data_IF_938290795498
#
_entry.id   IF_938290795498
#
_cell.length_a   1.000
_cell.length_b   1.000
_cell.length_c   1.000
_cell.angle_alpha   90.00
_cell.angle_beta   90.00
_cell.angle_gamma   90.00
#
_symmetry.space_group_name_H-M   'P 1'
#
loop_
_entity.id
_entity.type
_entity.pdbx_description
1 polymer ?
#
# COMPACT_ATOMS: atom_id res chain seq x y z
N UNK A 1 -10.56 -69.77 -1.96
CA UNK A 1 -9.22 -68.83 -2.33
C UNK A 1 -10.56 -67.63 -2.91
N UNK A 2 -10.20 -66.74 -2.03
CA UNK A 2 -12.06 -65.74 -2.05
C UNK A 2 -10.68 -64.23 -2.97
N UNK A 3 -11.00 -63.94 -4.40
CA UNK A 3 -10.28 -62.94 -5.15
C UNK A 3 -11.07 -61.87 -4.47
N UNK A 4 -10.85 -60.91 -3.95
CA UNK A 4 -11.28 -59.53 -3.78
C UNK A 4 -10.73 -58.93 -4.53
N UNK A 5 -11.99 -58.00 -4.97
CA UNK A 5 -11.93 -56.78 -6.21
C UNK A 5 -11.52 -55.43 -5.35
N UNK A 6 -10.12 -54.50 -5.25
CA UNK A 6 -10.12 -53.20 -5.08
C UNK A 6 -10.80 -52.53 -5.68
N UNK A 7 -11.58 -51.24 -5.45
CA UNK A 7 -12.29 -50.31 -5.91
C UNK A 7 -11.61 -49.38 -5.69
N UNK A 8 -11.02 -48.62 -6.63
CA UNK A 8 -10.07 -47.35 -6.88
C UNK A 8 -11.45 -46.42 -6.72
N UNK A 9 -11.42 -45.79 -5.76
CA UNK A 9 -12.49 -43.90 -5.83
C UNK A 9 -11.06 -42.92 -5.97
N UNK A 10 -11.00 -42.52 -7.27
CA UNK A 10 -10.44 -41.42 -7.67
C UNK A 10 -10.84 -40.04 -7.03
N UNK A 11 -10.65 -39.32 -6.24
CA UNK A 11 -10.55 -38.51 -5.72
C UNK A 11 -10.31 -37.00 -6.70
N UNK A 12 -10.98 -36.45 -7.47
CA UNK A 12 -11.24 -35.84 -8.23
C UNK A 12 -10.97 -33.92 -7.22
N UNK A 13 -10.11 -33.49 -6.97
CA UNK A 13 -9.93 -32.37 -6.29
C UNK A 13 -10.45 -31.03 -7.31
N UNK A 14 -11.28 -30.75 -6.83
CA UNK A 14 -11.79 -29.48 -8.05
C UNK A 14 -10.93 -28.36 -7.44
N UNK A 15 -9.98 -27.60 -7.82
CA UNK A 15 -9.44 -26.20 -7.45
C UNK A 15 -10.36 -25.65 -7.93
N UNK A 16 -11.17 -25.13 -7.40
CA UNK A 16 -12.40 -23.94 -6.89
C UNK A 16 -10.92 -22.66 -7.07
N UNK A 17 -10.99 -22.73 -8.27
CA UNK A 17 -9.91 -21.43 -9.07
C UNK A 17 -11.19 -19.45 -8.70
N UNK A 18 -10.88 -19.14 -7.63
CA UNK A 18 -11.83 -17.58 -7.58
C UNK A 18 -11.80 -17.11 -8.63
N UNK A 19 -12.46 -16.78 -9.66
CA UNK A 19 -11.72 -15.31 -10.27
C UNK A 19 -11.85 -14.29 -9.78
N UNK A 20 -10.93 -13.84 -9.41
CA UNK A 20 -11.22 -12.42 -8.67
C UNK A 20 -11.13 -11.29 -10.24
N UNK A 21 -12.33 -11.23 -10.06
CA UNK A 21 -13.17 -9.74 -11.39
C UNK A 21 -12.05 -8.41 -10.81
N UNK A 22 -10.80 -8.04 -11.45
CA UNK A 22 -10.59 -6.78 -10.42
C UNK A 22 -11.73 -5.67 -11.31
N UNK A 23 -11.70 -5.04 -10.93
CA UNK A 23 -12.30 -3.63 -11.31
C UNK A 23 -11.44 -2.67 -12.58
N UNK A 24 -12.43 -1.72 -13.18
CA UNK A 24 -11.79 -0.76 -14.25
C UNK A 24 -11.46 0.23 -13.51
N UNK A 25 -10.28 1.23 -13.47
CA UNK A 25 -10.10 2.02 -13.41
C UNK A 25 -10.96 2.82 -13.18
N UNK A 26 -12.01 3.56 -14.16
CA UNK A 26 -13.11 4.51 -14.06
C UNK A 26 -14.70 3.74 -13.19
N UNK A 27 -14.77 2.73 -12.38
CA UNK A 27 -15.25 2.53 -11.66
C UNK A 27 -15.07 2.45 -10.57
N UNK A 28 -13.90 2.66 -9.75
CA UNK A 28 -13.97 2.89 -8.63
C UNK A 28 -12.94 4.37 -8.86
N UNK A 29 -11.96 4.81 -9.60
CA UNK A 29 -11.16 5.89 -9.41
C UNK A 29 -11.67 6.83 -10.94
N UNK A 30 -11.06 8.32 -10.75
CA UNK A 30 -10.67 9.17 -11.37
C UNK A 30 -9.62 9.91 -11.85
N UNK A 31 -9.42 10.74 -12.83
CA UNK A 31 -8.04 11.44 -12.66
C UNK A 31 -8.66 12.65 -11.38
N UNK A 32 -6.91 13.37 -10.61
CA UNK A 32 -7.42 13.93 -10.01
C UNK A 32 -6.50 15.00 -10.60
N UNK A 33 -5.60 15.09 -11.36
CA UNK A 33 -4.61 15.99 -12.00
C UNK A 33 -3.91 16.15 -13.37
N UNK A 34 -3.58 16.04 -14.07
CA UNK A 34 -2.99 16.40 -15.43
C UNK A 34 -3.84 14.94 -16.25
N UNK A 35 -5.34 15.34 -16.78
CA UNK A 35 -5.79 13.97 -17.42
C UNK A 35 -4.92 13.61 -19.01
N UNK A 36 -4.42 14.70 -19.60
CA UNK A 36 -3.84 14.55 -20.92
C UNK A 36 -2.33 13.78 -20.44
N UNK A 37 -1.90 13.31 -18.97
CA UNK A 37 -0.42 12.38 -19.02
C UNK A 37 -1.26 11.04 -18.33
N UNK A 38 -2.67 10.80 -18.71
CA UNK A 38 -3.08 9.38 -18.67
C UNK A 38 -3.16 8.47 -20.27
N UNK A 39 -2.54 7.44 -20.14
CA UNK A 39 -2.86 6.52 -21.45
C UNK A 39 -3.68 5.67 -21.15
N UNK A 40 -4.67 5.23 -21.37
CA UNK A 40 -5.84 3.74 -21.37
C UNK A 40 -4.82 2.97 -22.39
N UNK A 41 -4.86 1.65 -22.18
CA UNK A 41 -4.76 0.40 -23.16
C UNK A 41 -4.91 -0.53 -22.58
N UNK A 42 -6.23 -1.42 -23.01
CA UNK A 42 -6.38 -2.17 -22.34
C UNK A 42 -7.19 -1.70 -21.14
N UNK A 43 -6.56 -3.06 -19.96
CA UNK A 43 -6.51 -2.77 -18.94
C UNK A 43 -5.77 -2.02 -17.94
N UNK A 44 -4.53 -1.86 -19.11
CA UNK A 44 -3.57 -0.93 -18.54
C UNK A 44 -3.98 0.55 -18.78
N UNK A 45 -3.64 1.46 -17.29
CA UNK A 45 -3.68 2.86 -16.99
C UNK A 45 -2.01 3.28 -17.03
N UNK A 46 -1.68 3.83 -17.90
CA UNK A 46 -0.14 4.39 -17.53
C UNK A 46 -0.04 6.04 -17.52
N UNK A 47 0.59 6.38 -16.53
CA UNK A 47 0.42 7.83 -16.13
C UNK A 47 1.90 8.44 -16.23
N UNK A 48 1.86 9.63 -16.61
CA UNK A 48 3.37 9.78 -16.81
C UNK A 48 3.78 11.39 -16.46
N UNK A 49 5.21 11.13 -15.97
CA UNK A 49 5.70 12.66 -15.58
C UNK A 49 6.72 12.88 -16.75
N UNK A 50 6.54 14.55 -16.90
CA UNK A 50 7.41 15.02 -18.02
C UNK A 50 7.48 16.91 -17.34
N UNK A 51 8.78 17.42 -18.34
CA UNK A 51 9.17 18.31 -17.72
C UNK A 51 7.80 19.66 -17.29
N UNK A 52 6.43 19.40 -17.71
CA UNK A 52 5.68 20.00 -17.47
C UNK A 52 4.93 19.95 -16.55
N UNK A 53 4.39 19.26 -16.11
CA UNK A 53 3.29 18.38 -15.10
C UNK A 53 3.64 16.74 -14.78
N UNK A 54 3.91 16.44 -13.37
CA UNK A 54 3.25 15.21 -13.32
C UNK A 54 1.92 14.63 -13.52
N UNK A 55 1.36 13.77 -12.71
CA UNK A 55 0.10 13.25 -12.81
C UNK A 55 -0.63 12.53 -11.69
N UNK A 56 -2.35 12.59 -11.11
CA UNK A 56 -2.66 11.78 -10.67
C UNK A 56 -3.75 11.34 -10.57
N UNK A 57 -4.18 10.07 -9.32
CA UNK A 57 -5.70 9.88 -9.68
C UNK A 57 -6.26 9.70 -8.31
N UNK A 58 -7.59 9.91 -7.49
CA UNK A 58 -8.49 9.42 -6.52
C UNK A 58 -9.20 8.70 -6.63
N UNK A 59 -9.56 7.81 -5.92
CA UNK A 59 -10.83 7.22 -5.93
C UNK A 59 -12.23 7.73 -5.84
N UNK A 60 -12.88 7.49 -6.38
CA UNK A 60 -14.59 8.87 -5.95
C UNK A 60 -15.25 8.36 -4.62
N UNK A 61 -14.53 7.70 -4.21
CA UNK A 61 -15.90 7.58 -2.60
C UNK A 61 -14.51 7.01 -1.48
N UNK A 62 -14.49 7.74 -0.45
CA UNK A 62 -13.93 7.71 1.03
C UNK A 62 -14.51 6.02 0.97
N UNK A 63 -13.03 5.60 2.17
CA UNK A 63 -13.50 4.38 2.59
C UNK A 63 -12.96 4.30 4.61
N UNK A 64 -13.41 3.70 5.44
CA UNK A 64 -13.17 3.35 6.54
C UNK A 64 -12.90 2.02 6.15
N UNK A 65 -11.52 1.32 7.10
CA UNK A 65 -10.98 0.05 6.78
C UNK A 65 -11.16 -0.77 5.90
N UNK A 66 -10.62 -1.94 5.43
CA UNK A 66 -10.44 -2.96 4.47
C UNK A 66 -9.62 -2.71 3.68
N UNK A 67 -9.30 -3.48 2.62
CA UNK A 67 -7.95 -3.81 1.66
C UNK A 67 -7.99 -2.98 0.39
N UNK A 68 -7.49 -2.41 0.19
CA UNK A 68 -7.37 -1.86 -0.95
C UNK A 68 -5.66 -2.12 -1.77
N UNK A 69 -5.57 -2.88 -3.26
CA UNK A 69 -4.68 -3.34 -3.94
C UNK A 69 -4.62 -2.55 -5.25
N UNK A 70 -3.74 -2.52 -5.67
CA UNK A 70 -3.54 -2.12 -6.89
C UNK A 70 -1.94 -2.76 -7.72
N UNK A 71 -2.12 -3.16 -8.76
CA UNK A 71 -0.90 -3.69 -9.45
C UNK A 71 -0.21 -2.64 -9.85
N UNK A 72 1.32 -2.66 -9.73
CA UNK A 72 2.29 -1.18 -10.22
C UNK A 72 3.38 -1.72 -11.07
N UNK A 73 3.65 -1.42 -11.89
CA UNK A 73 4.88 -1.37 -13.08
C UNK A 73 5.52 0.14 -12.54
N UNK A 74 6.45 -0.35 -12.20
CA UNK A 74 7.66 0.93 -11.98
C UNK A 74 8.32 1.83 -13.27
N UNK A 75 9.00 3.11 -12.98
CA UNK A 75 9.33 3.39 -14.26
C UNK A 75 10.39 2.51 -14.84
N UNK A 76 11.11 2.17 -16.01
CA UNK A 76 12.04 1.71 -16.37
C UNK A 76 13.23 2.49 -16.76
N UNK A 77 14.61 2.08 -16.62
CA UNK A 77 15.90 2.92 -16.84
C UNK A 77 16.00 3.69 -15.83
N UNK A 78 16.60 5.26 -16.10
CA UNK A 78 16.64 6.16 -14.96
C UNK A 78 15.89 6.80 -14.93
N UNK A 79 15.53 6.72 -13.63
CA UNK A 79 14.30 7.35 -12.93
C UNK A 79 14.20 8.34 -11.62
N UNK A 80 15.64 8.43 -11.54
CA UNK A 80 16.41 9.34 -10.54
C UNK A 80 14.94 10.68 -10.23
N UNK A 81 15.18 10.66 -9.09
CA UNK A 81 14.64 11.97 -8.34
C UNK A 81 13.20 12.30 -8.65
N UNK A 82 12.27 11.29 -9.41
CA UNK A 82 10.75 10.85 -9.42
C UNK A 82 10.66 9.87 -8.27
N UNK A 83 9.02 10.66 -7.95
CA UNK A 83 8.50 9.65 -7.10
C UNK A 83 7.09 8.71 -7.51
N UNK A 84 6.69 7.62 -7.36
CA UNK A 84 5.43 7.16 -7.52
C UNK A 84 5.15 7.05 -6.39
N UNK A 85 3.70 7.07 -6.12
CA UNK A 85 3.09 7.15 -4.97
C UNK A 85 1.54 6.03 -5.01
N UNK A 86 1.76 6.21 -4.19
CA UNK A 86 0.15 4.62 -3.79
C UNK A 86 0.14 5.16 -2.11
N UNK A 87 -0.99 5.71 -2.23
CA UNK A 87 -1.18 6.09 -0.61
C UNK A 87 -3.24 6.25 -0.41
N UNK A 88 -3.39 6.03 1.25
CA UNK A 88 -4.28 6.75 1.49
C UNK A 88 -4.19 7.88 2.33
N UNK A 89 -5.61 8.78 1.72
CA UNK A 89 -5.57 10.12 3.08
C UNK A 89 -6.97 10.39 3.52
N UNK A 90 -6.94 10.78 4.61
CA UNK A 90 -8.04 11.69 5.05
C UNK A 90 -7.34 13.35 4.45
N UNK A 91 -8.89 13.94 4.71
CA UNK A 91 -8.59 15.57 4.09
C UNK A 91 -7.76 16.26 5.13
N UNK A 92 -7.20 17.51 5.06
CA UNK A 92 -6.79 18.80 6.21
C UNK A 92 -5.77 18.20 6.56
N UNK A 93 -5.22 19.20 7.86
CA UNK A 93 -4.09 19.59 8.28
C UNK A 93 -4.02 18.21 9.23
N UNK A 94 -5.15 17.62 10.12
CA UNK A 94 -4.86 16.25 10.98
C UNK A 94 -5.53 15.36 10.40
N UNK A 95 -4.95 14.96 9.18
CA UNK A 95 -5.44 13.83 8.13
C UNK A 95 -4.52 12.43 8.70
N UNK A 96 -5.14 11.63 8.43
CA UNK A 96 -4.39 10.11 8.90
C UNK A 96 -3.86 9.90 7.79
N UNK A 97 -3.00 9.33 7.08
CA UNK A 97 -2.43 8.51 6.08
C UNK A 97 -1.41 7.72 5.98
N UNK A 98 -1.44 6.79 5.01
CA UNK A 98 -1.03 5.65 5.13
C UNK A 98 0.19 5.44 3.43
N UNK A 99 1.51 5.03 3.12
CA UNK A 99 2.08 6.02 2.41
C UNK A 99 2.61 4.44 1.56
N UNK A 100 2.89 4.29 0.26
CA UNK A 100 3.68 3.40 -0.65
C UNK A 100 4.31 4.69 -1.04
N UNK A 101 5.59 5.10 -1.13
CA UNK A 101 6.54 5.95 -2.24
C UNK A 101 7.27 5.38 -2.66
N UNK A 102 7.79 5.14 -4.13
CA UNK A 102 8.59 4.34 -4.97
C UNK A 102 9.35 5.24 -5.16
N UNK A 103 10.91 5.20 -4.77
CA UNK A 103 11.79 6.17 -4.74
C UNK A 103 12.64 5.42 -6.09
N UNK A 104 12.90 6.45 -7.04
CA UNK A 104 13.38 6.11 -8.64
C UNK A 104 14.78 6.32 -8.48
N UNK A 105 15.39 5.73 -9.23
CA UNK A 105 17.01 6.19 -8.98
C UNK A 105 17.79 5.63 -10.58
N UNK A 106 19.07 6.00 -10.21
CA UNK A 106 19.64 5.80 -11.60
C UNK A 106 19.31 4.46 -12.00
N UNK A 107 19.96 4.77 -13.61
CA UNK A 107 19.60 2.83 -14.50
C UNK A 107 21.02 1.74 -14.09
N UNK A 108 20.34 0.84 -13.23
CA UNK A 108 21.23 -0.14 -13.07
C UNK A 108 21.04 -0.27 -11.13
N UNK A 109 20.56 1.23 -10.55
CA UNK A 109 20.67 0.69 -8.72
C UNK A 109 18.77 0.56 -8.61
N UNK A 110 18.85 -0.39 -7.70
CA UNK A 110 17.86 -0.37 -7.34
C UNK A 110 16.72 0.77 -6.76
N UNK A 111 15.53 0.28 -6.93
CA UNK A 111 14.62 1.31 -6.27
C UNK A 111 14.78 1.15 -4.68
N UNK A 112 14.18 2.30 -3.89
CA UNK A 112 13.77 1.87 -2.47
C UNK A 112 11.95 1.96 -2.63
N UNK A 113 11.54 1.37 -1.89
CA UNK A 113 9.97 1.82 -1.27
C UNK A 113 10.03 2.43 -0.07
N UNK A 114 9.64 3.30 0.01
CA UNK A 114 9.08 4.10 1.25
C UNK A 114 8.02 3.71 1.47
N UNK A 115 7.79 3.39 3.04
CA UNK A 115 6.19 3.40 3.46
C UNK A 115 6.33 4.71 4.95
N UNK A 116 5.42 5.50 4.94
CA UNK A 116 4.90 6.25 5.91
C UNK A 116 3.68 6.06 6.80
N UNK A 117 3.48 6.80 8.02
CA UNK A 117 1.94 6.47 8.59
C UNK A 117 1.92 7.36 8.95
N UNK A 118 0.47 8.39 8.70
CA UNK A 118 0.52 9.84 9.44
C UNK A 118 -0.87 9.23 10.76
N UNK A 119 -1.12 9.85 11.49
CA UNK A 119 -2.22 9.85 12.57
C UNK A 119 -1.86 11.40 12.97
N UNK A 120 -3.61 11.89 12.79
CA UNK A 120 -3.82 13.32 13.27
C UNK A 120 -2.81 14.44 12.62
N UNK A 121 -2.48 14.41 11.58
CA UNK A 121 -1.14 14.92 10.72
C UNK A 121 0.02 14.88 11.17
N UNK A 122 0.26 13.74 12.02
CA UNK A 122 2.01 13.67 12.58
C UNK A 122 2.26 12.29 12.21
N UNK A 123 3.18 12.76 10.90
CA UNK A 123 4.00 11.52 10.44
C UNK A 123 5.50 10.89 11.22
N UNK A 124 6.85 11.20 10.15
CA UNK A 124 7.62 10.99 10.50
C UNK A 124 8.31 9.43 11.09
N UNK A 125 7.29 8.28 10.69
CA UNK A 125 7.18 7.55 10.74
C UNK A 125 7.65 5.97 9.33
N UNK A 126 8.65 6.88 8.57
CA UNK A 126 9.57 6.13 7.70
C UNK A 126 10.14 4.99 7.90
N UNK A 127 9.33 3.60 7.05
CA UNK A 127 10.86 3.18 7.00
C UNK A 127 11.03 2.34 5.58
N UNK A 128 11.88 2.23 4.68
CA UNK A 128 12.67 1.84 3.89
C UNK A 128 12.98 0.92 3.28
N UNK A 129 12.80 0.05 2.51
CA UNK A 129 12.99 -1.66 1.85
C UNK A 129 13.95 -1.41 0.66
N UNK A 130 14.52 -2.43 0.05
CA UNK A 130 15.06 -2.93 -1.06
C UNK A 130 13.55 -3.68 -1.75
N UNK A 131 13.21 -4.09 -3.13
CA UNK A 131 12.68 -4.93 -3.26
C UNK A 131 13.88 -6.17 -3.54
N UNK A 132 12.97 -7.74 -3.59
CA UNK A 132 13.40 -9.16 -3.74
C UNK A 132 13.48 -9.00 -5.20
N UNK A 133 13.04 -8.31 -6.19
CA UNK A 133 12.59 -8.29 -7.76
C UNK A 133 12.89 -6.71 -8.46
N UNK A 134 12.74 -6.69 -9.65
CA UNK A 134 13.07 -5.71 -10.36
C UNK A 134 11.59 -5.14 -10.71
N UNK A 135 10.89 -4.13 -9.90
CA UNK A 135 9.72 -3.55 -10.10
C UNK A 135 9.53 -2.60 -11.49
N UNK A 136 10.31 -2.63 -12.38
CA UNK A 136 9.62 -2.17 -13.12
C UNK A 136 9.90 -3.15 -14.46
N UNK A 137 9.96 -4.15 -14.40
CA UNK A 137 10.06 -5.80 -15.37
C UNK A 137 8.44 -6.38 -15.68
N UNK A 138 7.95 -6.66 -14.46
CA UNK A 138 6.54 -6.65 -14.20
C UNK A 138 5.64 -6.28 -13.43
N UNK A 139 4.46 -6.30 -13.48
CA UNK A 139 3.13 -5.43 -12.64
C UNK A 139 3.19 -6.62 -11.31
N UNK A 140 3.54 -5.99 -9.88
CA UNK A 140 3.24 -6.28 -8.82
C UNK A 140 2.14 -6.05 -7.92
N UNK A 141 1.58 -6.37 -6.75
CA UNK A 141 0.65 -6.09 -5.92
C UNK A 141 1.35 -5.09 -4.86
N UNK A 142 0.97 -4.25 -4.68
CA UNK A 142 1.04 -3.49 -3.15
C UNK A 142 -0.65 -3.09 -2.86
N UNK A 143 -0.36 -3.26 -1.42
CA UNK A 143 -1.50 -3.79 -0.88
C UNK A 143 -1.17 -3.03 0.76
N UNK A 144 -2.75 -2.10 1.18
CA UNK A 144 -2.56 -1.28 2.73
C UNK A 144 -4.09 -2.48 3.13
N UNK A 145 -4.32 -3.39 4.03
CA UNK A 145 -4.85 -3.75 4.79
C UNK A 145 -5.15 -2.57 5.97
N UNK A 146 -6.15 -1.92 6.14
CA UNK A 146 -6.39 -1.57 7.23
C UNK A 146 -7.48 -1.60 8.08
N UNK A 147 -7.44 -2.20 9.29
CA UNK A 147 -8.64 -2.54 10.54
C UNK A 147 -8.67 -1.57 11.64
N UNK A 148 -9.28 -2.20 12.25
CA UNK A 148 -9.45 -1.49 14.11
C UNK A 148 -8.07 -2.07 14.88
N UNK A 149 -7.69 -3.18 14.14
CA UNK A 149 -6.38 -3.84 14.94
C UNK A 149 -5.29 -2.96 14.90
N UNK A 150 -4.89 -2.88 13.36
CA UNK A 150 -3.41 -2.64 12.37
C UNK A 150 -3.81 -2.10 11.00
N UNK A 151 -2.60 -1.51 10.86
CA UNK A 151 -2.78 -1.45 9.28
C UNK A 151 -1.33 -2.12 8.98
N UNK A 152 -1.33 -2.82 7.48
CA UNK A 152 -0.51 -4.07 7.01
C UNK A 152 -0.08 -3.25 5.47
N UNK A 153 0.67 -3.20 5.37
CA UNK A 153 1.26 -2.84 3.89
C UNK A 153 2.13 -4.35 3.43
N UNK A 154 1.58 -4.79 2.22
CA UNK A 154 1.78 -5.77 1.61
C UNK A 154 2.57 -5.16 0.56
N UNK A 155 3.34 -6.05 -0.11
CA UNK A 155 3.79 -6.74 -1.78
C UNK A 155 3.58 -7.83 -1.88
N UNK A 156 2.97 -8.82 -3.29
CA UNK A 156 2.42 -9.20 -3.57
C UNK A 156 2.15 -10.28 -1.84
N UNK A 157 1.00 -9.86 -1.62
CA UNK A 157 0.92 -10.73 0.00
C UNK A 157 1.62 -10.39 0.68
N UNK A 158 3.23 -10.31 0.37
CA UNK A 158 4.13 -10.45 1.51
C UNK A 158 3.63 -9.52 2.66
N UNK A 159 3.67 -9.47 3.83
CA UNK A 159 4.17 -8.38 4.50
C UNK A 159 5.43 -7.32 4.75
N UNK A 160 5.50 -5.99 4.73
CA UNK A 160 6.69 -5.54 4.85
C UNK A 160 6.55 -4.59 5.98
N UNK A 161 5.32 -4.33 6.14
CA UNK A 161 4.90 -3.71 7.24
C UNK A 161 3.44 -3.66 7.87
N UNK A 162 3.64 -3.73 9.43
CA UNK A 162 2.37 -3.43 10.10
C UNK A 162 2.90 -2.46 11.17
N UNK A 163 1.34 -1.31 11.24
CA UNK A 163 1.18 -0.66 12.31
C UNK A 163 0.12 -1.22 13.25
N UNK A 164 0.44 -1.32 14.38
CA UNK A 164 -0.57 -1.92 15.32
C UNK A 164 -1.41 -0.62 16.02
N UNK A 165 -2.82 -0.72 16.10
CA UNK A 165 -3.30 -0.20 17.22
C UNK A 165 -2.93 -0.29 18.62
N UNK A 166 -1.95 0.62 19.01
CA UNK A 166 -1.71 0.75 20.42
C UNK A 166 -2.18 1.88 21.36
N UNK A 167 -3.62 2.49 21.16
CA UNK A 167 -4.26 3.45 21.88
C UNK A 167 -4.35 3.03 23.14
N UNK A 168 -4.19 1.74 23.57
CA UNK A 168 -3.79 1.50 25.19
C UNK A 168 -2.80 1.77 25.83
N UNK A 169 -1.75 2.37 24.74
CA UNK A 169 -0.54 2.57 25.72
C UNK A 169 -0.23 4.29 25.49
N UNK A 170 -1.34 4.85 24.56
CA UNK A 170 -1.50 6.57 24.05
C UNK A 170 -1.02 6.86 22.71
N UNK A 171 -0.74 5.73 22.07
CA UNK A 171 -0.19 5.92 21.12
C UNK A 171 -1.61 6.02 19.88
N UNK A 172 -1.85 7.09 19.25
CA UNK A 172 -3.41 7.38 18.32
C UNK A 172 -3.04 6.55 17.36
N UNK A 173 -4.43 6.37 17.17
CA UNK A 173 -4.36 4.82 16.05
C UNK A 173 -5.75 5.51 14.95
N UNK A 174 -5.70 6.12 13.55
CA UNK A 174 -6.37 6.38 12.71
C UNK A 174 -7.58 5.20 12.50
N UNK A 175 -8.43 5.50 13.20
CA UNK A 175 -10.14 5.07 13.00
C UNK A 175 -11.38 5.73 13.06
N UNK A 176 -11.25 7.24 12.73
CA UNK A 176 -11.83 8.09 12.61
C UNK A 176 -12.54 8.78 11.27
N UNK A 177 -11.30 8.95 10.34
CA UNK A 177 -11.57 10.00 9.26
C UNK A 177 -11.82 8.58 8.26
N UNK A 178 -12.71 8.94 6.92
CA UNK A 178 -12.74 8.01 6.32
C UNK A 178 -11.55 8.72 5.27
N UNK A 179 -10.87 7.66 4.24
CA UNK A 179 -9.85 8.10 3.74
C UNK A 179 -9.92 7.65 2.30
N UNK A 180 -9.71 8.69 1.24
CA UNK A 180 -9.58 8.34 -0.14
C UNK A 180 -8.08 7.62 -0.60
N UNK A 181 -8.41 6.80 -1.93
CA UNK A 181 -7.18 6.02 -2.25
C UNK A 181 -6.87 6.68 -3.63
N UNK A 182 -5.34 6.79 -3.48
CA UNK A 182 -4.44 8.11 -4.19
C UNK A 182 -3.38 7.23 -5.14
N UNK A 183 -3.37 8.02 -6.00
CA UNK A 183 -1.39 7.38 -6.57
C UNK A 183 -1.10 8.90 -7.67
N UNK A 184 0.00 8.96 -7.34
CA UNK A 184 0.67 10.39 -8.56
C UNK A 184 2.21 10.09 -8.85
N UNK A 185 2.26 10.46 -9.85
CA UNK A 185 3.89 10.61 -10.47
C UNK A 185 4.32 11.81 -10.39
N UNK A 186 5.38 12.47 -9.64
CA UNK A 186 6.07 13.52 -9.21
C UNK A 186 7.42 13.70 -9.22
N UNK A 187 8.54 14.49 -9.11
CA UNK A 187 9.36 15.46 -9.18
C UNK A 187 9.89 15.45 -8.04
N UNK A 188 10.77 14.77 -7.07
CA UNK A 188 11.09 14.97 -5.80
C UNK A 188 12.75 15.44 -5.32
N UNK A 189 13.01 15.91 -6.22
CA UNK A 189 14.51 16.11 -6.17
C UNK A 189 15.26 16.48 -5.03
N UNK A 190 14.69 16.99 -4.23
CA UNK A 190 15.64 17.72 -2.63
C UNK A 190 15.62 15.95 -1.88
N UNK A 191 15.18 15.13 -2.12
CA UNK A 191 15.15 14.18 -1.47
C UNK A 191 15.17 12.45 -2.11
N UNK A 192 14.43 12.44 -3.08
CA UNK A 192 14.07 11.26 -3.41
C UNK A 192 15.48 10.26 -3.29
N UNK A 193 16.17 10.35 -4.53
CA UNK A 193 16.73 9.69 -5.25
C UNK A 193 18.45 10.16 -4.10
N UNK A 194 19.02 8.88 -3.53
CA UNK A 194 20.36 9.23 -2.50
C UNK A 194 20.37 10.44 -1.45
N UNK A 195 19.09 10.80 -0.91
CA UNK A 195 18.45 11.55 0.34
C UNK A 195 18.88 13.19 -0.70
N UNK A 196 18.28 13.25 -2.00
CA UNK A 196 18.25 14.36 -2.89
C UNK A 196 19.59 14.94 -3.66
N UNK A 197 20.98 14.38 -3.52
CA UNK A 197 22.11 14.32 -4.53
C UNK A 197 21.72 13.85 -5.93
N UNK A 198 21.26 13.15 -6.33
CA UNK A 198 20.50 12.74 -7.48
C UNK A 198 19.50 13.48 -8.34
N UNK A 199 19.56 14.44 -8.97
CA UNK A 199 18.17 14.85 -9.39
C UNK A 199 17.84 14.15 -10.81
N UNK A 200 16.29 14.39 -11.07
CA UNK A 200 15.99 14.09 -12.37
C UNK A 200 16.56 14.34 -13.59
N UNK A 201 17.12 13.90 -14.57
CA UNK A 201 17.31 13.95 -15.70
C UNK A 201 16.37 14.07 -16.66
N UNK A 202 15.81 15.42 -16.96
CA UNK A 202 14.47 15.15 -18.15
C UNK A 202 14.69 15.25 -19.27
N UNK A 203 15.90 14.67 -19.63
CA UNK A 203 16.49 14.23 -20.94
C UNK A 203 16.07 13.06 -21.39
N UNK A 204 15.47 12.17 -19.70
CA UNK A 204 14.61 11.16 -20.14
C UNK A 204 13.21 11.15 -19.77
N UNK A 205 12.47 11.85 -20.12
CA UNK A 205 11.07 11.73 -20.07
C UNK A 205 10.94 11.91 -21.31
N UNK A 206 9.50 11.25 -21.18
CA UNK A 206 8.38 10.95 -20.45
C UNK A 206 8.89 9.74 -19.38
N UNK A 207 8.96 10.04 -17.58
CA UNK A 207 8.94 9.17 -16.91
C UNK A 207 7.36 7.91 -16.79
N UNK A 208 7.34 6.82 -16.96
CA UNK A 208 6.22 6.44 -17.14
C UNK A 208 5.76 5.20 -15.92
N UNK A 209 5.10 5.51 -15.18
CA UNK A 209 4.42 4.48 -14.28
C UNK A 209 2.83 3.18 -14.80
N UNK A 210 3.04 2.49 -14.73
CA UNK A 210 1.66 1.59 -15.51
C UNK A 210 1.52 1.09 -14.42
N UNK A 211 -0.26 1.13 -13.83
CA UNK A 211 -1.07 0.51 -13.15
C UNK A 211 -2.34 -0.38 -13.52
N UNK A 212 -2.87 -1.32 -13.35
CA UNK A 212 -3.81 -2.25 -13.69
C UNK A 212 -4.21 -3.18 -12.25
N UNK A 213 -5.46 -4.24 -12.37
CA UNK A 213 -5.70 -4.90 -10.80
C UNK A 213 -6.25 -4.18 -10.23
N UNK A 214 -6.92 -2.99 -10.35
CA UNK A 214 -7.75 -1.86 -9.35
C UNK A 214 -9.08 -2.71 -8.54
N UNK A 215 -8.55 -2.81 -6.81
CA UNK A 215 -9.37 -3.29 -6.47
C UNK A 215 -9.66 -2.50 -4.63
N UNK A 216 -10.72 -2.25 -4.55
CA UNK A 216 -10.84 -1.61 -3.22
C UNK A 216 -11.81 -2.55 -2.59
N UNK A 217 -11.51 -3.22 -1.32
CA UNK A 217 -12.71 -4.17 -0.93
C UNK A 217 -12.57 -3.37 0.78
N UNK A 218 -13.48 -2.25 0.73
CA UNK A 218 -13.40 -1.49 2.29
C UNK A 218 -14.84 -1.39 2.53
N UNK A 219 -15.08 -0.38 3.56
CA UNK A 219 -15.91 0.34 3.74
C UNK A 219 -16.26 1.43 3.19
N UNK A 220 -17.58 1.76 2.38
CA UNK A 220 -17.52 3.01 1.83
C UNK A 220 -18.23 3.81 2.61
N UNK A 221 -18.11 5.37 3.07
CA UNK A 221 -18.41 6.36 3.83
C UNK A 221 -18.63 7.30 2.71
N UNK A 222 -20.29 7.46 2.73
CA UNK A 222 -20.51 8.63 2.11
C UNK A 222 -20.64 9.86 2.24
N UNK A 223 -19.88 11.06 2.01
CA UNK A 223 -19.26 12.27 3.12
C UNK A 223 -20.85 13.11 3.65
N UNK A 224 -21.50 12.57 2.75
CA UNK A 224 -23.44 12.85 3.60
C UNK A 224 -23.59 12.55 4.93
N UNK A 225 -22.42 11.30 5.60
CA UNK A 225 -22.44 10.94 6.87
C UNK A 225 -21.37 11.28 7.95
N UNK A 226 -21.91 11.89 8.78
CA UNK A 226 -21.06 12.28 9.88
C UNK A 226 -19.88 11.24 9.90
N UNK A 227 -19.03 11.78 10.48
CA UNK A 227 -17.59 11.01 11.16
C UNK A 227 -17.64 9.99 11.87
N UNK A 228 -18.37 10.08 12.49
CA UNK A 228 -18.94 9.05 13.91
C UNK A 228 -20.13 8.07 13.62
N UNK A 229 -21.16 8.18 12.54
CA UNK A 229 -21.97 7.56 12.02
C UNK A 229 -21.35 6.46 11.06
N UNK A 230 -20.59 7.12 10.48
CA UNK A 230 -19.63 6.49 9.17
C UNK A 230 -18.28 4.95 9.99
N UNK A 231 -17.80 5.54 11.37
CA UNK A 231 -17.02 4.88 12.10
C UNK A 231 -17.99 3.52 12.47
N UNK A 232 -19.04 3.56 13.16
CA UNK A 232 -20.44 2.91 13.31
C UNK A 232 -20.99 1.95 12.63
N UNK A 233 -20.85 2.43 11.35
CA UNK A 233 -21.23 1.66 9.80
C UNK A 233 -20.46 0.80 9.52
N UNK A 234 -18.71 1.17 9.54
CA UNK A 234 -18.18 0.30 9.41
C UNK A 234 -17.46 -0.74 10.42
N UNK A 235 -17.58 -0.61 11.38
CA UNK A 235 -17.51 -1.57 12.63
C UNK A 235 -18.10 -2.59 12.15
N UNK A 236 -18.02 -3.80 12.76
CA UNK A 236 -18.75 -4.99 12.65
C UNK A 236 -19.52 -5.13 14.01
N UNK A 237 -20.74 -5.71 14.24
CA UNK A 237 -21.89 -5.18 14.83
C UNK A 237 -23.34 -5.56 14.52
N UNK A 238 -24.20 -6.56 16.03
CA UNK A 238 -25.24 -7.01 15.06
C UNK A 238 -25.12 -8.13 13.95
N UNK A 239 -26.15 -7.59 13.07
CA UNK A 239 -26.36 -8.49 11.84
C UNK A 239 -24.78 -8.27 11.04
N UNK A 240 -24.28 -7.28 11.49
CA UNK A 240 -23.10 -6.55 9.99
C UNK A 240 -21.79 -7.64 10.78
N UNK A 241 -21.75 -8.28 9.65
CA UNK A 241 -19.77 -8.83 10.00
C UNK A 241 -18.97 -8.23 8.34
N UNK A 242 -18.17 -7.80 8.85
CA UNK A 242 -16.75 -7.62 7.79
C UNK A 242 -15.38 -8.68 7.73
N UNK A 243 -15.15 -9.13 7.33
CA UNK A 243 -13.99 -9.79 6.85
C UNK A 243 -12.85 -9.24 7.59
N UNK A 244 -12.43 -8.35 7.45
CA UNK A 244 -11.72 -7.82 7.78
C UNK A 244 -11.01 -7.50 9.71
N UNK A 245 -12.89 -8.05 9.92
CA UNK A 245 -12.98 -7.78 11.87
C UNK A 245 -13.00 -9.18 12.44
N UNK A 246 -12.78 -10.10 11.78
CA UNK A 246 -13.20 -11.29 12.24
C UNK A 246 -11.40 -11.88 12.68
N UNK A 247 -11.70 -12.49 13.63
CA UNK A 247 -10.75 -12.67 14.68
C UNK A 247 -8.89 -13.14 13.90
N UNK A 248 -9.27 -14.13 12.54
CA UNK A 248 -7.81 -13.91 12.03
C UNK A 248 -7.22 -12.79 11.25
N UNK A 249 -7.95 -12.04 11.37
CA UNK A 249 -7.18 -10.62 10.83
C UNK A 249 -6.72 -9.60 12.23
N UNK A 250 -6.96 -10.31 13.47
CA UNK A 250 -6.89 -9.15 14.30
C UNK A 250 -5.00 -8.66 14.18
N UNK A 251 -4.22 -10.25 14.06
CA UNK A 251 -2.65 -10.02 14.12
C UNK A 251 -2.49 -10.79 12.57
N UNK A 252 -0.97 -10.33 12.15
CA UNK A 252 -0.34 -11.63 11.76
C UNK A 252 -0.52 -12.88 11.53
N UNK A 253 -0.60 -13.66 10.75
CA UNK A 253 -0.34 -15.11 10.70
C UNK A 253 1.00 -15.41 11.45
N UNK A 254 1.19 -16.41 11.52
CA UNK A 254 2.79 -17.20 12.28
C UNK A 254 3.48 -17.27 10.57
N UNK A 255 2.56 -17.45 9.78
CA UNK A 255 3.60 -17.57 8.06
C UNK A 255 3.94 -15.82 7.66
N UNK A 256 2.95 -15.19 7.97
CA UNK A 256 3.04 -13.70 7.29
C UNK A 256 4.12 -13.53 8.56
N UNK A 257 4.16 -13.34 9.93
CA UNK A 257 5.14 -12.87 10.52
C UNK A 257 6.39 -13.07 10.12
N UNK A 258 6.62 -14.84 9.93
CA UNK A 258 8.25 -15.11 9.33
C UNK A 258 8.46 -14.56 8.36
N UNK A 259 7.63 -13.96 7.13
CA UNK A 259 7.94 -13.07 6.18
C UNK A 259 8.21 -12.08 6.43
N UNK A 260 7.35 -11.01 6.87
CA UNK A 260 8.12 -9.87 7.33
C UNK A 260 9.03 -9.94 8.35
N UNK A 261 9.83 -10.90 9.33
CA UNK A 261 10.93 -10.97 9.80
C UNK A 261 12.03 -11.23 8.84
N UNK A 262 11.93 -12.34 7.63
CA UNK A 262 12.72 -12.16 6.78
C UNK A 262 13.06 -10.75 5.92
N UNK A 263 11.82 -9.96 5.61
CA UNK A 263 11.81 -8.53 4.88
C UNK A 263 12.68 -7.45 5.54
N UNK A 264 12.83 -7.36 7.08
CA UNK A 264 13.25 -6.60 8.19
C UNK A 264 14.41 -6.84 7.74
N UNK A 265 14.86 -8.56 8.07
CA UNK A 265 16.59 -8.84 8.04
C UNK A 265 17.18 -9.16 6.92
N UNK A 266 16.29 -8.62 5.57
CA UNK A 266 17.08 -8.81 4.38
C UNK A 266 17.10 -7.29 3.58
N UNK A 267 16.02 -6.75 3.82
CA UNK A 267 15.75 -5.73 2.51
C UNK A 267 15.41 -4.48 3.14
N UNK A 268 15.04 -4.11 4.34
CA UNK A 268 14.95 -2.80 5.02
C UNK A 268 16.43 -2.17 5.15
N UNK A 269 16.22 -0.93 4.82
CA UNK A 269 17.46 -0.52 4.51
C UNK A 269 17.46 1.27 5.76
N UNK A 270 16.39 1.59 6.34
CA UNK A 270 16.29 2.74 6.80
C UNK A 270 14.69 2.25 7.78
N UNK A 271 14.87 2.33 9.23
CA UNK A 271 13.58 2.25 10.19
C UNK A 271 13.94 3.27 10.98
N UNK A 272 12.66 4.30 10.78
CA UNK A 272 12.64 5.28 12.32
C UNK A 272 12.90 5.02 13.82
N UNK A 273 12.41 3.78 13.60
CA UNK A 273 12.20 3.27 15.05
C UNK A 273 13.84 2.80 15.60
N UNK A 274 15.19 2.46 14.68
CA UNK A 274 16.45 2.44 14.95
C UNK A 274 16.95 3.88 15.28
N UNK A 275 16.89 4.97 14.26
CA UNK A 275 17.01 6.19 14.14
C UNK A 275 17.04 7.53 15.51
N UNK A 276 18.12 7.31 16.25
CA UNK A 276 18.61 7.52 17.52
C UNK A 276 19.09 9.26 16.99
N UNK A 277 19.02 9.26 16.34
CA UNK A 277 19.57 10.82 15.44
C UNK A 277 18.34 11.49 15.47
N UNK A 278 17.29 11.50 14.95
CA UNK A 278 15.80 11.99 14.97
C UNK A 278 14.83 11.50 16.07
N UNK A 279 14.97 10.24 16.84
CA UNK A 279 14.29 10.18 17.62
C UNK A 279 15.21 9.41 18.93
N UNK A 280 16.07 10.58 20.21
CA UNK A 280 16.60 10.34 20.57
C UNK A 280 15.79 9.73 21.98
N UNK A 281 14.61 9.69 21.83
CA UNK A 281 13.78 8.33 22.83
C UNK A 281 12.82 7.51 21.67
N UNK A 282 13.46 6.44 21.93
CA UNK A 282 12.36 5.35 21.03
C UNK A 282 11.12 5.51 20.85
N UNK A 283 10.32 5.94 19.79
CA UNK A 283 8.88 5.87 19.88
C UNK A 283 8.17 4.28 20.51
N UNK A 284 7.01 5.01 21.17
CA UNK A 284 6.02 4.04 21.93
C UNK A 284 6.20 2.83 21.34
N UNK A 285 5.73 3.24 20.08
CA UNK A 285 5.17 2.10 18.92
C UNK A 285 6.42 1.05 18.70
N UNK A 286 7.21 1.27 18.67
CA UNK A 286 8.57 0.75 18.30
C UNK A 286 8.70 -0.36 19.58
N UNK A 287 8.91 -0.06 20.93
CA UNK A 287 9.52 -1.04 22.30
C UNK A 287 9.21 -2.21 21.51
N UNK A 288 8.15 -2.61 21.26
CA UNK A 288 8.04 -4.45 20.70
C UNK A 288 8.49 -4.38 19.76
N UNK A 289 9.41 -3.86 18.43
CA UNK A 289 10.07 -4.16 17.49
C UNK A 289 11.29 -4.68 17.63
N UNK A 290 12.09 -5.11 18.97
CA UNK A 290 13.77 -5.11 19.52
C UNK A 290 13.59 -6.81 19.52
N UNK A 291 12.71 -7.54 19.18
CA UNK A 291 12.93 -8.89 19.19
C UNK A 291 13.40 -9.63 17.69
#
# INVERSE_FOLDING_TARGET
MANGYAIWVMFAALAVVGCVSSSKFEELFQPSWAVDHFTYEGEVLRMKLDNYSGAGFSSKSKYMFGKVTVQIKLVEGDSAGTVTAFYMSSDGPYHNEFDFEFLGNTTGEPYLVQTNVYVNGVGNREQRLNLWFDPTKDFHSYSILWNQRQVVFLVDETPVRVHSNLEHKGVPYPKDQAMGVYSSIWNADDWATQGGRVHTDWTHAPFIASYKGFEINGCECPDAVAAADNMRRCSSGGERRYWWDEPTMSELSLHQSHQLLWVRANHMVYDYCYDATRFPVTPVECEHHRH
#
